data_IF_100961854270
#
_entry.id   IF_100961854270
#
_cell.length_a   1.000
_cell.length_b   1.000
_cell.length_c   1.000
_cell.angle_alpha   90.00
_cell.angle_beta   90.00
_cell.angle_gamma   90.00
#
_symmetry.space_group_name_H-M   'P 1'
#
loop_
_entity.id
_entity.type
_entity.pdbx_description
1 polymer ?
#
# COMPACT_ATOMS: atom_id res chain seq x y z
N UNK A 1 -23.11 18.14 18.49
CA UNK A 1 -23.37 16.79 18.16
C UNK A 1 -22.27 16.08 17.74
N UNK A 2 -20.87 15.48 17.82
CA UNK A 2 -20.46 14.53 17.20
C UNK A 2 -20.60 13.41 16.75
N UNK A 3 -21.39 12.79 15.93
CA UNK A 3 -21.69 11.15 15.32
C UNK A 3 -20.17 9.70 15.89
N UNK A 4 -20.86 9.62 17.05
CA UNK A 4 -19.66 8.60 17.13
C UNK A 4 -19.79 7.19 16.60
N UNK A 5 -18.34 7.41 15.57
CA UNK A 5 -18.76 5.82 14.60
C UNK A 5 -18.36 4.50 15.44
N UNK A 6 -18.84 3.90 15.67
CA UNK A 6 -18.13 2.13 15.96
C UNK A 6 -17.35 1.89 14.72
N UNK A 7 -15.93 1.78 15.30
CA UNK A 7 -15.05 0.90 14.56
C UNK A 7 -15.33 -0.77 14.66
N UNK A 8 -14.78 -1.17 13.04
CA UNK A 8 -15.21 -2.18 13.30
C UNK A 8 -13.95 -2.86 12.97
N UNK A 9 -13.13 -3.95 13.02
CA UNK A 9 -11.97 -4.76 13.07
C UNK A 9 -11.91 -4.85 11.18
N UNK A 10 -10.93 -5.41 10.33
CA UNK A 10 -11.08 -5.91 9.01
C UNK A 10 -11.70 -7.39 9.07
N UNK A 11 -11.22 -7.86 10.12
CA UNK A 11 -11.15 -9.57 10.28
C UNK A 11 -13.26 -9.44 10.47
N UNK A 12 -14.13 -8.78 11.52
CA UNK A 12 -15.16 -9.07 11.99
C UNK A 12 -16.23 -8.74 10.44
N UNK A 13 -15.41 -7.83 9.47
CA UNK A 13 -16.30 -7.36 8.47
C UNK A 13 -16.54 -8.15 7.48
N UNK A 14 -15.10 -9.25 7.10
CA UNK A 14 -14.93 -10.02 6.38
C UNK A 14 -15.89 -11.25 6.67
N UNK A 15 -15.73 -11.35 8.35
CA UNK A 15 -16.99 -12.46 8.78
C UNK A 15 -18.56 -12.31 8.54
N UNK A 16 -18.53 -11.18 8.43
CA UNK A 16 -20.48 -10.50 8.19
C UNK A 16 -20.10 -10.89 6.76
N UNK A 17 -19.48 -10.45 6.00
CA UNK A 17 -19.76 -10.88 4.48
C UNK A 17 -19.58 -12.58 3.85
N UNK A 18 -18.75 -13.02 4.69
CA UNK A 18 -18.66 -14.39 4.52
C UNK A 18 -20.10 -14.93 4.96
N UNK A 19 -20.85 -14.91 6.46
CA UNK A 19 -21.86 -15.03 6.77
C UNK A 19 -22.91 -14.84 5.28
N UNK A 20 -22.46 -13.99 4.82
CA UNK A 20 -23.91 -13.32 4.00
C UNK A 20 -23.72 -13.88 2.45
N UNK A 21 -22.81 -13.67 2.30
CA UNK A 21 -22.46 -14.52 0.77
C UNK A 21 -21.77 -15.83 0.47
N UNK A 22 -21.76 -16.81 1.46
CA UNK A 22 -21.15 -18.17 1.33
C UNK A 22 -22.02 -18.90 2.07
N UNK A 23 -22.83 -18.40 3.19
CA UNK A 23 -23.73 -19.52 3.59
C UNK A 23 -25.41 -18.73 3.24
N UNK A 24 -25.24 -17.42 2.42
CA UNK A 24 -26.76 -17.17 2.14
C UNK A 24 -27.69 -16.60 2.77
N UNK A 25 -26.96 -15.98 4.23
CA UNK A 25 -27.84 -14.94 4.92
C UNK A 25 -28.46 -14.29 4.84
N UNK A 26 -29.72 -13.97 5.35
CA UNK A 26 -30.53 -11.88 4.92
C UNK A 26 -29.42 -11.43 5.72
N UNK A 27 -28.83 -10.32 5.05
CA UNK A 27 -28.60 -9.30 5.50
C UNK A 27 -29.61 -8.51 6.95
N UNK A 28 -30.55 -8.83 6.78
CA UNK A 28 -31.11 -8.09 7.78
C UNK A 28 -31.24 -9.23 9.13
N UNK A 29 -31.32 -10.63 8.63
CA UNK A 29 -31.25 -11.12 10.12
C UNK A 29 -29.60 -11.03 10.78
N UNK A 30 -28.75 -10.72 9.58
CA UNK A 30 -27.48 -10.69 10.21
C UNK A 30 -27.59 -9.66 10.95
N UNK A 31 -27.65 -8.38 10.54
CA UNK A 31 -27.72 -7.27 11.67
C UNK A 31 -28.87 -7.06 12.53
N UNK A 32 -29.82 -7.93 12.58
CA UNK A 32 -29.95 -7.57 14.09
C UNK A 32 -29.80 -8.80 15.40
N UNK A 33 -29.03 -9.64 14.61
CA UNK A 33 -28.38 -10.60 15.48
C UNK A 33 -27.18 -10.01 15.81
N UNK A 34 -25.98 -9.11 14.68
CA UNK A 34 -24.82 -8.57 15.65
C UNK A 34 -25.36 -7.52 16.15
N UNK A 35 -26.62 -6.42 16.20
CA UNK A 35 -26.81 -5.02 16.01
C UNK A 35 -25.89 -4.20 14.98
N UNK A 36 -25.98 -4.34 13.75
CA UNK A 36 -25.21 -3.74 12.82
C UNK A 36 -26.57 -3.02 11.86
N UNK A 37 -25.69 -1.97 11.48
CA UNK A 37 -26.51 -0.82 10.15
C UNK A 37 -26.95 -1.49 9.29
N UNK A 38 -27.59 -2.04 8.62
CA UNK A 38 -28.01 -2.46 7.22
C UNK A 38 -27.29 -1.70 6.34
N UNK A 39 -27.01 -0.24 6.05
CA UNK A 39 -26.53 0.57 5.11
C UNK A 39 -24.75 -0.09 4.88
N UNK A 40 -24.25 -0.07 6.23
CA UNK A 40 -23.05 -0.45 6.47
C UNK A 40 -22.70 -2.39 6.16
N UNK A 41 -23.24 -3.04 6.11
CA UNK A 41 -23.69 -4.23 5.91
C UNK A 41 -23.51 -4.25 4.44
N UNK A 42 -24.20 -3.70 3.90
CA UNK A 42 -24.30 -3.61 2.46
C UNK A 42 -23.38 -3.16 1.29
N UNK A 43 -22.48 -2.18 2.11
CA UNK A 43 -21.26 -1.80 1.57
C UNK A 43 -20.07 -2.20 1.86
N UNK A 44 -20.06 -3.22 3.04
CA UNK A 44 -18.96 -4.15 3.04
C UNK A 44 -19.38 -5.48 2.19
N UNK A 45 -20.67 -5.75 1.83
CA UNK A 45 -21.12 -6.84 1.14
C UNK A 45 -20.53 -6.96 -0.52
N UNK A 46 -21.15 -5.29 -0.86
CA UNK A 46 -20.29 -4.53 -2.16
C UNK A 46 -19.01 -5.19 -2.28
N UNK A 47 -18.59 -4.39 -1.48
CA UNK A 47 -17.02 -4.24 -1.58
C UNK A 47 -16.47 -5.74 -1.68
N UNK A 48 -17.03 -6.60 -0.95
CA UNK A 48 -16.37 -7.63 -1.17
C UNK A 48 -16.11 -8.76 -2.07
N UNK A 49 -17.83 -8.63 -2.83
CA UNK A 49 -18.26 -8.88 -4.28
C UNK A 49 -17.33 -8.17 -5.33
N UNK A 50 -17.12 -7.08 -5.03
CA UNK A 50 -15.84 -6.27 -5.96
C UNK A 50 -14.26 -7.01 -6.02
N UNK A 51 -14.00 -7.22 -4.48
CA UNK A 51 -12.47 -7.71 -4.27
C UNK A 51 -12.75 -9.07 -4.98
N UNK A 52 -13.65 -10.03 -4.52
CA UNK A 52 -13.60 -11.02 -5.09
C UNK A 52 -13.94 -11.68 -6.91
N UNK A 53 -14.24 -10.60 -7.55
CA UNK A 53 -14.23 -10.20 -8.96
C UNK A 53 -12.93 -9.25 -9.42
N UNK A 54 -11.93 -9.64 -8.81
CA UNK A 54 -10.53 -8.75 -8.98
C UNK A 54 -10.64 -7.23 -8.64
N UNK A 55 -11.86 -6.45 -8.23
CA UNK A 55 -11.76 -4.90 -8.74
C UNK A 55 -11.12 -4.62 -7.53
N UNK A 56 -10.65 -3.08 -7.46
CA UNK A 56 -10.32 -2.33 -6.35
C UNK A 56 -11.61 -2.23 -5.46
N UNK A 57 -11.48 -2.35 -4.59
CA UNK A 57 -13.09 -1.99 -3.85
C UNK A 57 -13.10 -0.45 -3.09
N UNK A 58 -14.10 -0.10 -3.00
CA UNK A 58 -14.29 1.18 -2.32
C UNK A 58 -13.43 1.40 -0.45
N UNK A 59 -11.93 1.40 -0.80
CA UNK A 59 -11.08 1.92 0.41
C UNK A 59 -10.33 0.73 0.59
N UNK A 60 -10.43 0.43 2.21
CA UNK A 60 -9.55 -0.63 2.69
C UNK A 60 -9.83 -2.10 2.39
N UNK A 61 -8.73 -3.31 2.09
CA UNK A 61 -9.40 -4.25 1.53
C UNK A 61 -9.48 -5.09 2.34
N UNK A 62 -10.85 -5.93 1.93
CA UNK A 62 -11.40 -6.73 3.83
C UNK A 62 -10.51 -7.65 3.28
N UNK A 63 -10.16 -8.47 2.22
CA UNK A 63 -9.87 -9.77 1.93
C UNK A 63 -8.30 -9.84 2.16
N UNK A 64 -7.79 -10.79 2.19
CA UNK A 64 -6.44 -11.02 2.61
C UNK A 64 -5.61 -11.08 2.02
N UNK A 65 -6.34 -11.15 0.35
CA UNK A 65 -5.22 -11.10 -1.53
C UNK A 65 -5.18 -9.54 -1.61
N UNK A 66 -6.50 -9.03 -1.48
CA UNK A 66 -6.23 -7.95 -1.84
C UNK A 66 -5.37 -6.63 -0.98
N UNK A 67 -5.49 -7.32 0.09
CA UNK A 67 -4.36 -6.82 1.10
C UNK A 67 -3.07 -6.78 0.71
N UNK A 68 -2.52 -8.28 0.28
CA UNK A 68 -1.26 -8.39 0.07
C UNK A 68 -1.03 -8.07 -1.24
N UNK A 69 -1.65 -8.08 -2.53
CA UNK A 69 -1.89 -7.20 -3.45
C UNK A 69 -1.38 -5.54 -3.43
N UNK A 70 -1.94 -5.05 -2.40
CA UNK A 70 -1.71 -3.43 -2.16
C UNK A 70 -0.34 -3.42 -1.03
N UNK A 71 -0.06 -4.39 -0.44
CA UNK A 71 1.59 -4.81 -0.14
C UNK A 71 2.40 -4.61 -1.16
N UNK A 72 2.32 -5.29 -2.19
CA UNK A 72 3.17 -6.27 -2.89
C UNK A 72 3.06 -5.01 -4.09
N UNK A 73 2.16 -4.01 -4.29
CA UNK A 73 2.13 -2.68 -5.17
C UNK A 73 3.39 -2.25 -4.24
N UNK A 74 3.06 -1.82 -2.94
CA UNK A 74 3.76 -0.50 -2.61
C UNK A 74 5.21 -1.14 -2.76
N UNK A 75 5.38 -2.21 -2.29
CA UNK A 75 7.19 -3.00 -2.20
C UNK A 75 7.63 -2.79 -3.78
N UNK A 76 6.89 -2.47 -4.79
CA UNK A 76 6.82 -2.56 -6.05
C UNK A 76 7.15 -0.85 -6.50
N UNK A 77 6.87 -0.86 -5.87
CA UNK A 77 6.81 1.00 -5.89
C UNK A 77 8.03 1.44 -5.46
N UNK A 78 8.49 1.22 -4.33
CA UNK A 78 9.70 1.66 -3.14
C UNK A 78 10.96 0.62 -4.25
N UNK A 79 10.93 -0.75 -4.51
CA UNK A 79 12.37 -1.30 -5.54
C UNK A 79 12.11 -0.48 -7.00
N UNK A 80 11.52 0.10 -7.43
CA UNK A 80 11.63 0.68 -8.70
C UNK A 80 12.16 2.57 -8.63
N UNK A 81 11.64 3.16 -7.05
CA UNK A 81 12.10 4.35 -6.52
C UNK A 81 13.71 4.45 -6.20
N UNK A 82 14.43 2.89 -5.66
CA UNK A 82 15.75 2.78 -5.10
C UNK A 82 16.15 2.50 -6.22
N UNK A 83 15.91 1.50 -7.94
CA UNK A 83 16.53 1.37 -8.54
C UNK A 83 16.76 2.28 -9.54
N UNK A 84 15.49 3.83 -9.18
CA UNK A 84 16.35 4.82 -10.05
C UNK A 84 16.91 5.54 -9.74
N UNK A 85 17.21 5.38 -7.93
CA UNK A 85 18.16 5.93 -7.91
C UNK A 85 19.79 5.44 -7.99
N UNK A 86 19.65 4.47 -7.78
CA UNK A 86 20.74 3.94 -8.44
C UNK A 86 21.16 3.80 -9.70
N UNK A 87 20.25 3.75 -10.19
CA UNK A 87 20.58 4.32 -11.88
C UNK A 87 21.11 5.54 -12.20
N UNK A 88 20.70 6.47 -11.61
CA UNK A 88 21.14 7.51 -11.83
C UNK A 88 22.04 7.75 -11.15
N UNK A 89 22.77 7.25 -10.27
CA UNK A 89 24.11 7.34 -9.59
C UNK A 89 24.83 6.61 -10.77
N UNK A 90 24.43 5.52 -11.06
CA UNK A 90 25.51 4.74 -12.22
C UNK A 90 25.67 5.65 -13.55
N UNK A 91 24.72 6.46 -13.76
CA UNK A 91 24.83 7.28 -15.16
C UNK A 91 25.88 8.40 -14.56
N UNK A 92 26.23 8.90 -13.25
CA UNK A 92 26.58 10.08 -13.11
C UNK A 92 28.00 9.19 -12.63
N UNK A 93 28.39 8.51 -12.39
CA UNK A 93 29.82 7.63 -12.16
C UNK A 93 30.43 7.34 -13.43
N UNK A 94 29.66 7.31 -14.33
CA UNK A 94 29.95 6.78 -16.07
C UNK A 94 30.85 7.78 -16.42
N UNK A 95 30.55 9.20 -16.27
CA UNK A 95 31.04 10.63 -16.73
C UNK A 95 32.39 11.12 -16.11
N UNK A 96 32.90 10.27 -15.15
CA UNK A 96 34.00 10.58 -14.25
C UNK A 96 34.93 9.91 -14.93
N UNK A 97 36.21 10.45 -15.58
CA UNK A 97 37.25 9.99 -16.33
C UNK A 97 38.44 10.75 -15.78
N UNK A 98 39.65 10.85 -15.29
CA UNK A 98 40.44 11.49 -14.29
C UNK A 98 41.17 11.19 -15.47
N UNK A 99 41.65 12.53 -15.70
CA UNK A 99 42.76 12.80 -16.92
C UNK A 99 44.31 12.63 -16.59
N UNK A 100 44.58 12.28 -15.14
CA UNK A 100 46.11 11.93 -14.79
C UNK A 100 45.78 11.91 -13.36
N UNK A 101 47.33 11.18 -12.85
CA UNK A 101 47.74 11.06 -11.73
C UNK A 101 47.83 12.42 -11.00
N UNK A 102 47.89 12.29 -9.45
CA UNK A 102 48.03 13.41 -8.62
C UNK A 102 47.11 14.31 -8.66
N UNK A 103 45.78 14.25 -8.98
CA UNK A 103 44.86 15.55 -8.84
C UNK A 103 43.86 15.40 -7.40
N UNK A 104 43.71 16.42 -7.58
CA UNK A 104 42.29 17.18 -6.64
C UNK A 104 40.81 17.01 -6.77
N UNK A 105 39.98 16.29 -6.76
CA UNK A 105 38.97 16.77 -7.41
C UNK A 105 37.58 17.42 -6.30
N UNK A 106 37.10 18.06 -6.34
CA UNK A 106 35.87 18.86 -5.50
C UNK A 106 34.68 18.36 -6.17
N UNK A 107 33.83 17.44 -4.78
CA UNK A 107 32.80 16.81 -5.15
C UNK A 107 31.32 17.39 -4.46
N UNK A 108 30.20 18.21 -4.93
CA UNK A 108 28.92 17.89 -4.51
C UNK A 108 28.35 16.63 -3.30
N UNK A 109 28.45 16.98 -2.42
CA UNK A 109 27.70 15.53 -1.46
C UNK A 109 26.02 16.45 -0.82
N UNK A 110 25.52 15.74 -1.77
CA UNK A 110 23.51 15.67 -1.29
C UNK A 110 23.23 14.75 -0.44
N UNK A 111 22.43 15.08 0.12
CA UNK A 111 21.86 13.56 0.97
C UNK A 111 20.78 13.90 0.86
N UNK A 112 20.29 12.05 0.39
CA UNK A 112 18.61 11.74 -0.26
C UNK A 112 18.21 10.81 0.52
N UNK A 113 16.78 11.51 1.14
CA UNK A 113 15.67 10.81 2.38
C UNK A 113 15.08 9.57 1.78
N UNK A 114 15.95 8.17 1.97
CA UNK A 114 14.84 7.65 1.78
C UNK A 114 14.38 6.69 2.82
N UNK A 115 12.92 5.57 2.66
CA UNK A 115 12.86 5.39 3.88
C UNK A 115 13.48 4.52 4.97
N UNK A 116 14.42 3.84 4.32
CA UNK A 116 15.06 2.64 5.18
C UNK A 116 16.22 3.63 5.60
N UNK A 117 16.40 5.46 5.37
CA UNK A 117 17.41 5.84 5.87
C UNK A 117 17.88 7.30 5.28
N UNK A 118 19.03 7.13 5.67
CA UNK A 118 19.79 9.03 4.56
C UNK A 118 20.61 7.76 3.66
N UNK A 119 20.57 7.87 2.91
CA UNK A 119 22.15 7.90 1.35
C UNK A 119 22.52 9.13 1.09
N UNK A 120 23.97 8.98 0.96
CA UNK A 120 24.27 10.19 0.49
C UNK A 120 24.73 9.87 -1.23
N UNK A 121 24.82 10.82 -2.21
CA UNK A 121 25.30 11.17 -3.21
C UNK A 121 26.53 11.97 -3.67
N UNK A 122 27.77 11.35 -4.00
CA UNK A 122 28.78 12.32 -4.40
C UNK A 122 28.96 12.51 -5.96
N UNK A 123 29.01 13.79 -6.61
CA UNK A 123 28.65 14.21 -7.54
C UNK A 123 30.44 15.22 -8.07
N UNK A 124 30.87 14.44 -8.30
CA UNK A 124 32.08 14.84 -9.05
C UNK A 124 32.48 15.53 -10.16
#
# INVERSE_FOLDING_TARGET
>A
MTKKYRRFTTEFKLQVCKMIVDQGLSVNSVCVDMGLNDTAVRRWVEQYKAEQLGGAGIGNPLTSEQQRIRQLEQQVRELKMDNDILKKATAFFRQFMPGGINQSWVADITYIRTRSGWVYLAAV
#
